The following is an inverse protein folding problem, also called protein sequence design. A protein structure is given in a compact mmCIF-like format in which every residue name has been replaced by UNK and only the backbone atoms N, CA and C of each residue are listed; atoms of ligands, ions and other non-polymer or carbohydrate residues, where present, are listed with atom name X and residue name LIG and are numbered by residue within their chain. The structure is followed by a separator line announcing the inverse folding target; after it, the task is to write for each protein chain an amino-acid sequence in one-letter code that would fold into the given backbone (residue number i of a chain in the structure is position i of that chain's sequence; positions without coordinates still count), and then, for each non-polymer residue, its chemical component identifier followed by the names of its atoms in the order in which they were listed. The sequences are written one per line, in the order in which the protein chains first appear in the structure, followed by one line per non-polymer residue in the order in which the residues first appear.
data_IF_152116855815
#
_entry.id   IF_152116855815
#
_cell.length_a   1.000
_cell.length_b   1.000
_cell.length_c   1.000
_cell.angle_alpha   90.00
_cell.angle_beta   90.00
_cell.angle_gamma   90.00
#
_symmetry.space_group_name_H-M   'P 1'
#
loop_
_entity.id
_entity.type
_entity.pdbx_description
1 polymer ?
#
# COMPACT_ATOMS: atom_id res chain seq x y z
N UNK A 1 -11.46 29.80 0.39
CA UNK A 1 -11.04 29.30 -0.80
C UNK A 1 -11.76 27.58 -0.15
N UNK A 2 -12.36 27.52 -1.06
CA UNK A 2 -13.39 26.26 -1.35
C UNK A 2 -12.07 25.66 -2.72
N UNK A 3 -11.11 24.46 -2.11
CA UNK A 3 -10.84 24.00 -3.49
C UNK A 3 -11.41 22.75 -4.32
N UNK A 4 -11.46 23.10 -5.62
CA UNK A 4 -12.42 22.36 -6.54
C UNK A 4 -11.72 20.87 -5.90
N UNK A 5 -12.93 19.84 -5.58
CA UNK A 5 -13.05 18.58 -4.85
C UNK A 5 -12.30 17.60 -6.15
N UNK A 6 -12.59 18.07 -7.61
CA UNK A 6 -12.31 17.31 -8.18
C UNK A 6 -10.97 17.27 -8.66
N UNK A 7 -10.37 18.62 -8.91
CA UNK A 7 -8.46 18.99 -8.66
C UNK A 7 -7.56 18.46 -7.52
N UNK A 8 -8.11 18.05 -6.11
CA UNK A 8 -7.72 17.49 -4.99
C UNK A 8 -7.50 16.02 -5.68
N UNK A 9 -8.84 15.18 -6.20
CA UNK A 9 -9.03 14.48 -6.20
C UNK A 9 -7.59 13.43 -7.46
N UNK A 10 -8.06 14.54 -8.34
CA UNK A 10 -6.57 14.04 -9.82
C UNK A 10 -5.35 14.18 -9.36
N UNK A 11 -5.28 15.14 -8.23
CA UNK A 11 -3.93 15.49 -7.82
C UNK A 11 -3.74 14.24 -6.50
N UNK A 12 -4.49 13.69 -5.90
CA UNK A 12 -3.90 12.44 -4.82
C UNK A 12 -3.55 11.39 -5.73
N UNK A 13 -5.10 11.24 -6.97
CA UNK A 13 -4.91 10.07 -7.57
C UNK A 13 -3.52 9.61 -8.96
N UNK A 14 -3.05 10.85 -9.08
CA UNK A 14 -2.26 10.57 -9.77
C UNK A 14 -0.71 10.50 -9.20
N UNK A 15 -0.66 11.28 -7.72
CA UNK A 15 0.32 10.97 -7.22
C UNK A 15 0.99 9.82 -6.55
N UNK A 16 -0.73 9.01 -6.07
CA UNK A 16 -0.60 7.80 -5.15
C UNK A 16 -0.36 6.63 -6.37
N UNK A 17 -0.96 6.58 -7.45
CA UNK A 17 -0.78 5.69 -8.52
C UNK A 17 0.76 5.58 -8.93
N UNK A 18 1.20 7.25 -9.16
CA UNK A 18 2.95 6.67 -9.08
C UNK A 18 3.60 6.21 -8.53
N UNK A 19 3.83 6.63 -7.16
CA UNK A 19 4.36 6.13 -5.87
C UNK A 19 4.40 4.67 -5.92
N UNK A 20 2.91 4.09 -5.74
CA UNK A 20 2.55 2.98 -5.72
C UNK A 20 3.22 2.16 -6.64
N UNK A 21 3.01 2.48 -8.08
CA UNK A 21 3.41 1.61 -9.72
C UNK A 21 5.30 1.68 -9.53
N UNK A 22 5.46 2.45 -8.95
CA UNK A 22 6.84 2.31 -8.40
C UNK A 22 7.82 1.61 -7.34
N UNK A 23 6.68 1.27 -6.41
CA UNK A 23 7.56 0.61 -5.48
C UNK A 23 7.23 -0.68 -5.47
N UNK A 24 5.66 -1.21 -6.54
CA UNK A 24 5.51 -2.52 -6.72
C UNK A 24 6.78 -2.79 -7.66
N UNK A 25 7.15 -1.92 -8.39
CA UNK A 25 8.17 -2.27 -9.56
C UNK A 25 9.55 -2.99 -8.72
N UNK A 26 9.55 -2.19 -7.78
CA UNK A 26 10.93 -2.16 -6.82
C UNK A 26 11.09 -3.48 -6.30
N UNK A 27 10.04 -3.94 -5.69
CA UNK A 27 9.76 -4.38 -4.54
C UNK A 27 10.13 -6.13 -5.10
N UNK A 28 9.27 -5.82 -6.46
CA UNK A 28 8.74 -7.50 -7.22
C UNK A 28 10.43 -7.82 -7.88
N UNK A 29 11.45 -6.74 -8.18
CA UNK A 29 13.10 -6.46 -8.41
C UNK A 29 13.53 -7.34 -7.50
N UNK A 30 13.36 -6.60 -6.25
CA UNK A 30 14.27 -6.71 -4.77
C UNK A 30 14.03 -8.04 -4.66
N UNK A 31 12.68 -9.07 -4.03
CA UNK A 31 12.45 -10.14 -4.18
C UNK A 31 13.01 -11.45 -4.89
N UNK A 32 13.13 -11.04 -6.12
CA UNK A 32 14.04 -12.08 -6.63
C UNK A 32 15.30 -11.92 -6.74
N UNK A 33 15.67 -10.20 -6.87
CA UNK A 33 17.38 -9.99 -7.48
C UNK A 33 18.03 -10.33 -5.73
N UNK A 34 17.66 -9.77 -4.59
CA UNK A 34 17.95 -9.61 -3.38
C UNK A 34 17.64 -10.90 -3.08
N UNK A 35 16.40 -10.53 -2.23
CA UNK A 35 16.01 -11.82 -1.19
C UNK A 35 15.81 -13.16 -1.36
N UNK A 36 16.26 -13.13 -3.25
CA UNK A 36 16.40 -14.38 -4.06
C UNK A 36 14.96 -15.54 -3.50
N UNK A 37 13.84 -15.07 -3.54
CA UNK A 37 12.52 -15.82 -3.18
C UNK A 37 12.37 -16.73 -4.26
N UNK A 38 12.44 -18.17 -4.09
CA UNK A 38 11.73 -19.19 -4.98
C UNK A 38 10.18 -18.69 -5.59
N UNK A 39 9.58 -19.17 -6.94
CA UNK A 39 8.59 -18.79 -7.24
C UNK A 39 7.32 -19.42 -6.41
N UNK A 40 7.07 -20.55 -5.65
CA UNK A 40 6.18 -20.91 -4.60
C UNK A 40 6.41 -19.75 -3.15
N UNK A 41 7.32 -19.39 -3.00
CA UNK A 41 7.50 -18.13 -2.02
C UNK A 41 6.76 -17.01 -2.33
N UNK A 42 7.03 -16.41 -3.56
CA UNK A 42 6.64 -14.98 -4.25
C UNK A 42 5.32 -15.30 -4.40
N UNK A 43 4.66 -16.31 -4.90
CA UNK A 43 3.09 -16.70 -5.00
C UNK A 43 2.55 -16.57 -3.25
N UNK A 44 2.92 -16.71 -2.33
CA UNK A 44 2.75 -16.98 -0.64
C UNK A 44 2.80 -15.49 -0.02
N UNK A 45 3.86 -14.84 -0.75
CA UNK A 45 4.27 -13.45 -0.74
C UNK A 45 2.56 -12.64 -0.83
N UNK A 46 2.14 -12.68 -2.41
CA UNK A 46 1.06 -12.44 -2.56
C UNK A 46 0.16 -12.38 -2.29
N UNK A 47 -0.03 -13.85 -2.02
CA UNK A 47 -1.63 -14.67 -1.41
C UNK A 47 -1.75 -13.62 0.23
N UNK A 48 -0.53 -13.50 0.75
CA UNK A 48 -0.48 -13.00 2.06
C UNK A 48 -0.95 -11.43 2.19
N UNK A 49 -0.52 -10.66 1.22
CA UNK A 49 -0.95 -9.41 0.32
C UNK A 49 -2.35 -9.44 0.63
N UNK A 50 -2.86 -10.29 -0.31
CA UNK A 50 -4.35 -10.06 -0.74
C UNK A 50 -5.36 -10.98 0.59
N UNK A 51 -4.77 -11.76 0.99
CA UNK A 51 -5.50 -12.41 2.20
C UNK A 51 -5.16 -11.43 3.02
N UNK A 52 -4.30 -10.26 3.42
CA UNK A 52 -4.90 -8.98 4.52
C UNK A 52 -5.26 -7.87 3.85
N UNK A 53 -5.69 -7.62 2.86
CA UNK A 53 -6.31 -6.95 2.08
C UNK A 53 -7.68 -7.12 2.23
N UNK A 54 -8.38 -8.55 1.92
CA UNK A 54 -10.03 -9.35 2.35
C UNK A 54 -9.66 -9.11 3.59
N UNK A 55 -8.76 -9.02 4.54
CA UNK A 55 -9.09 -9.23 5.84
C UNK A 55 -9.58 -7.59 6.44
N UNK A 56 -8.94 -6.71 6.13
CA UNK A 56 -8.91 -5.51 6.38
C UNK A 56 -9.70 -4.29 5.63
N UNK A 57 -10.19 -4.61 4.63
CA UNK A 57 -11.40 -4.22 3.56
C UNK A 57 -12.53 -4.12 4.05
N UNK A 58 -13.17 -4.85 5.02
CA UNK A 58 -14.37 -4.70 6.00
C UNK A 58 -13.90 -3.85 7.08
N UNK A 59 -13.24 -3.82 7.87
CA UNK A 59 -12.60 -3.04 8.97
C UNK A 59 -12.53 -1.72 8.72
N UNK A 60 -11.68 -1.44 7.53
CA UNK A 60 -11.62 -0.13 6.33
C UNK A 60 -12.64 0.87 6.16
N UNK A 61 -13.98 0.08 5.63
CA UNK A 61 -14.62 0.42 5.15
C UNK A 61 -15.70 0.94 6.57
N UNK A 62 -15.60 0.05 7.34
CA UNK A 62 -16.29 0.50 8.61
C UNK A 62 -16.17 1.86 9.28
N UNK A 63 -14.53 2.08 9.46
CA UNK A 63 -13.90 3.08 10.01
C UNK A 63 -14.45 4.36 9.30
N UNK A 64 -14.14 4.30 7.60
CA UNK A 64 -14.63 5.27 6.86
C UNK A 64 -16.10 5.71 6.30
N UNK A 65 -17.15 4.93 6.79
CA UNK A 65 -18.42 5.27 6.65
C UNK A 65 -19.03 5.51 7.94
N UNK A 66 -18.88 5.09 9.29
CA UNK A 66 -18.81 5.53 10.96
C UNK A 66 -18.30 6.70 10.96
N UNK A 67 -16.55 6.91 11.04
CA UNK A 67 -16.03 8.29 11.54
C UNK A 67 -16.03 9.47 10.38
N UNK A 68 -15.07 8.87 9.24
CA UNK A 68 -15.28 9.71 8.16
C UNK A 68 -14.18 9.35 7.26
N UNK A 69 -14.64 9.85 5.93
CA UNK A 69 -13.94 9.01 4.51
C UNK A 69 -12.14 9.85 4.66
N UNK A 70 -12.40 10.96 5.05
CA UNK A 70 -10.94 11.52 5.04
C UNK A 70 -10.16 11.23 5.82
N UNK A 71 -10.26 11.17 7.46
CA UNK A 71 -9.60 10.03 8.28
C UNK A 71 -9.43 8.69 7.73
N UNK A 72 -10.09 8.02 7.45
CA UNK A 72 -9.99 6.74 6.78
C UNK A 72 -8.64 7.01 5.71
N UNK A 73 -8.52 7.76 4.98
CA UNK A 73 -7.67 7.91 3.57
C UNK A 73 -6.22 8.32 4.50
N UNK A 74 -6.18 9.40 5.45
CA UNK A 74 -5.15 9.69 5.77
C UNK A 74 -4.57 8.61 6.61
N UNK A 75 -5.30 7.94 7.37
CA UNK A 75 -4.52 6.76 8.30
C UNK A 75 -4.00 5.56 7.17
N UNK A 76 -4.44 5.46 6.28
CA UNK A 76 -4.21 4.40 5.52
C UNK A 76 -2.51 5.05 4.78
N UNK A 77 -2.72 6.38 3.99
CA UNK A 77 -1.37 6.73 3.52
C UNK A 77 -0.24 6.34 4.33
N UNK A 78 0.10 6.67 5.87
CA UNK A 78 0.23 6.69 6.75
C UNK A 78 0.87 5.41 6.95
N UNK A 79 0.05 4.11 7.11
CA UNK A 79 0.17 2.99 7.30
C UNK A 79 1.03 2.62 6.07
N UNK A 80 0.86 2.73 4.79
CA UNK A 80 1.30 2.26 3.61
C UNK A 80 2.65 2.68 3.36
N UNK A 81 2.90 4.60 4.04
CA UNK A 81 4.20 4.81 4.15
C UNK A 81 5.22 4.01 5.05
N UNK A 82 4.78 3.49 6.21
CA UNK A 82 5.25 3.13 6.96
C UNK A 82 5.85 1.87 7.12
N UNK A 83 4.48 1.05 6.28
CA UNK A 83 5.51 -0.57 5.80
C UNK A 83 6.51 -0.56 4.31
N UNK A 84 6.33 0.79 3.96
CA UNK A 84 7.31 0.38 3.05
C UNK A 84 8.77 1.25 3.30
N UNK A 85 9.13 2.10 4.21
CA UNK A 85 10.02 2.30 5.35
C UNK A 85 10.67 1.43 5.95
N UNK A 86 9.72 0.54 6.68
CA UNK A 86 10.24 -0.54 7.50
C UNK A 86 10.77 -1.69 6.20
N UNK A 87 10.06 -1.96 5.04
CA UNK A 87 10.65 -2.58 3.91
C UNK A 87 11.86 -2.59 3.63
N UNK A 88 12.13 -1.07 3.45
CA UNK A 88 13.47 -0.56 3.02
C UNK A 88 15.05 -0.74 4.27
N UNK A 89 14.13 -0.39 5.69
CA UNK A 89 15.26 -0.59 6.65
C UNK A 89 15.77 -1.38 6.90
N UNK A 90 14.68 -2.90 6.77
CA UNK A 90 15.12 -4.12 7.18
C UNK A 90 15.10 -4.79 6.47
N UNK A 91 16.43 -5.14 5.60
CA UNK A 91 16.29 -6.40 4.66
C UNK A 91 16.87 -7.44 5.25
N UNK A 92 15.68 -8.21 5.95
CA UNK A 92 15.60 -9.46 7.08
C UNK A 92 14.80 -10.38 5.81
N UNK A 93 15.06 -11.30 5.07
CA UNK A 93 15.10 -12.31 4.55
C UNK A 93 15.23 -13.37 5.68
N UNK A 94 14.01 -14.16 5.64
CA UNK A 94 13.81 -15.31 6.47
C UNK A 94 13.18 -16.13 5.64
#
# INVERSE_FOLDING_TARGET
MKENPLRLYLTYSFISSALYQMIFTVNLLYYILVAKLDPLQLVLVGTAVEASIFAFEIPTGVVADSYSRRLSVIIGIFLVGIAFIINGLFPVFW
#
